data_IF_411807961641
#
_entry.id   IF_411807961641
#
_cell.length_a   1.000
_cell.length_b   1.000
_cell.length_c   1.000
_cell.angle_alpha   90.00
_cell.angle_beta   90.00
_cell.angle_gamma   90.00
#
_symmetry.space_group_name_H-M   'P 1'
#
loop_
_entity.id
_entity.type
_entity.pdbx_description
1 polymer ?
#
# COMPACT_ATOMS: atom_id res chain seq x y z
N UNK A 1 8.86 8.91 -5.22
CA UNK A 1 8.49 6.97 -5.67
C UNK A 1 7.27 7.82 -7.04
N UNK A 2 8.00 7.14 -8.60
CA UNK A 2 7.30 7.92 -9.48
C UNK A 2 5.50 7.51 -9.54
N UNK A 3 5.22 6.44 -9.38
CA UNK A 3 3.79 6.31 -9.44
C UNK A 3 2.88 7.31 -8.32
N UNK A 4 3.44 7.72 -7.49
CA UNK A 4 2.75 8.18 -6.32
C UNK A 4 2.55 9.52 -6.69
N UNK A 5 4.28 10.20 -7.48
CA UNK A 5 3.99 10.80 -7.59
C UNK A 5 2.64 11.76 -9.03
N UNK A 6 3.06 10.67 -10.07
CA UNK A 6 1.68 11.05 -10.90
C UNK A 6 0.37 10.89 -10.07
N UNK A 7 0.13 9.91 -10.13
CA UNK A 7 -0.97 9.76 -9.26
C UNK A 7 -1.49 11.17 -8.39
N UNK A 8 -1.15 11.59 -7.56
CA UNK A 8 -1.23 12.82 -6.60
C UNK A 8 -0.64 13.97 -7.32
N UNK A 9 -0.03 14.24 -7.83
CA UNK A 9 -0.38 15.67 -9.12
C UNK A 9 -1.49 15.52 -9.48
N UNK A 10 -2.10 14.46 -10.63
CA UNK A 10 -3.06 14.32 -10.95
C UNK A 10 -4.54 14.65 -9.98
N UNK A 11 -4.26 14.01 -9.23
CA UNK A 11 -5.61 14.35 -7.83
C UNK A 11 -5.47 15.79 -7.65
N UNK A 12 -4.46 16.43 -7.52
CA UNK A 12 -4.22 18.02 -7.00
C UNK A 12 -4.38 18.96 -7.83
N UNK A 13 -4.22 18.26 -9.41
CA UNK A 13 -4.20 19.28 -10.34
C UNK A 13 -5.60 19.41 -11.05
N UNK A 14 -6.40 17.94 -11.32
CA UNK A 14 -7.42 17.70 -12.35
C UNK A 14 -8.27 17.36 -11.07
N UNK A 15 -8.54 17.67 -9.63
CA UNK A 15 -9.23 16.54 -8.50
C UNK A 15 -9.87 15.14 -8.96
N UNK A 16 -9.26 14.81 -9.74
CA UNK A 16 -10.19 13.37 -10.30
C UNK A 16 -8.36 12.45 -9.77
N UNK A 17 -8.51 11.05 -9.92
CA UNK A 17 -7.96 9.78 -9.90
C UNK A 17 -9.03 9.01 -10.75
N UNK A 18 -8.53 8.42 -11.28
CA UNK A 18 -9.80 6.86 -11.36
C UNK A 18 -9.40 5.84 -10.42
N UNK A 19 -10.89 4.65 -10.12
CA UNK A 19 -10.43 3.82 -8.94
C UNK A 19 -9.37 2.85 -8.82
N UNK A 20 -8.50 2.53 -9.76
CA UNK A 20 -7.70 1.75 -9.52
C UNK A 20 -6.30 2.42 -9.44
N UNK A 21 -6.10 4.04 -9.72
CA UNK A 21 -4.78 5.10 -9.06
C UNK A 21 -5.26 4.93 -7.43
N UNK A 22 -6.49 5.36 -6.95
CA UNK A 22 -7.19 5.69 -5.92
C UNK A 22 -6.96 4.02 -4.63
N UNK A 23 -6.78 2.94 -5.28
CA UNK A 23 -7.19 1.78 -4.35
C UNK A 23 -5.58 1.60 -4.19
N UNK A 24 -5.06 1.19 -5.36
CA UNK A 24 -3.59 0.24 -5.35
C UNK A 24 -2.61 1.39 -5.65
N UNK A 25 -2.49 2.53 -5.44
CA UNK A 25 -1.40 3.57 -5.40
C UNK A 25 -1.65 4.23 -4.15
N UNK A 26 -2.06 5.12 -3.87
CA UNK A 26 -2.40 5.78 -3.09
C UNK A 26 -2.85 5.27 -1.95
N UNK A 27 -4.14 4.02 -1.77
CA UNK A 27 -4.85 3.48 -0.55
C UNK A 27 -3.75 2.17 -0.38
N UNK A 28 -3.57 1.45 -1.38
CA UNK A 28 -2.07 0.56 -0.99
C UNK A 28 -1.33 1.19 -0.46
N UNK A 29 -0.57 2.22 -0.54
CA UNK A 29 0.63 3.11 0.25
C UNK A 29 0.46 3.46 1.35
N UNK A 30 -0.73 4.00 1.84
CA UNK A 30 -1.33 4.48 3.08
C UNK A 30 -1.48 3.43 3.75
N UNK A 31 -2.23 2.44 3.33
CA UNK A 31 -1.89 0.73 4.05
C UNK A 31 -1.07 0.11 4.96
N UNK A 32 0.20 0.28 3.55
CA UNK A 32 1.38 -0.08 4.04
C UNK A 32 1.97 0.05 4.84
N UNK A 33 2.17 1.85 4.77
CA UNK A 33 3.04 2.73 5.72
C UNK A 33 2.46 2.85 6.85
N UNK A 34 1.13 2.20 6.75
CA UNK A 34 0.46 2.39 8.33
C UNK A 34 0.10 3.95 8.57
N UNK A 35 -0.03 4.45 7.32
CA UNK A 35 -1.42 6.09 7.45
C UNK A 35 -2.13 5.93 8.43
N UNK A 36 -2.41 6.57 9.44
CA UNK A 36 -4.20 6.81 10.12
C UNK A 36 -5.08 6.86 8.93
N UNK A 37 -6.00 6.35 9.22
CA UNK A 37 -7.01 6.04 8.23
C UNK A 37 -7.83 7.19 8.12
N UNK A 38 -8.34 7.67 9.18
CA UNK A 38 -8.59 8.92 9.16
C UNK A 38 -8.78 10.08 8.79
N UNK A 39 -6.95 10.23 8.39
CA UNK A 39 -5.87 11.17 7.83
C UNK A 39 -6.27 11.25 6.24
N UNK A 40 -6.58 9.71 5.90
CA UNK A 40 -6.62 9.63 4.39
C UNK A 40 -7.76 9.93 4.25
N UNK A 41 -8.91 9.42 5.22
CA UNK A 41 -10.17 9.77 5.01
C UNK A 41 -10.71 11.18 4.71
N UNK A 42 -10.10 12.20 5.41
CA UNK A 42 -10.13 13.37 5.45
C UNK A 42 -9.15 14.19 4.00
N UNK A 43 -8.14 13.48 3.43
CA UNK A 43 -7.74 13.76 2.56
C UNK A 43 -8.38 13.35 1.10
N UNK A 44 -8.53 12.26 0.98
CA UNK A 44 -9.58 11.82 -0.01
C UNK A 44 -10.92 12.51 -0.31
N UNK A 45 -11.76 12.93 1.18
CA UNK A 45 -12.97 13.75 0.80
C UNK A 45 -12.33 15.05 0.49
N UNK A 46 -11.27 15.34 0.80
CA UNK A 46 -11.32 16.82 0.45
C UNK A 46 -10.08 17.40 -0.95
N UNK A 47 -9.94 15.98 -1.66
CA UNK A 47 -9.32 16.93 -3.00
C UNK A 47 -10.06 15.98 -4.66
N UNK A 48 -11.13 15.14 -4.47
CA UNK A 48 -11.83 14.32 -5.37
C UNK A 48 -12.91 14.95 -5.41
N UNK A 49 -13.51 15.49 -7.12
CA UNK A 49 -14.50 15.87 -7.07
C UNK A 49 -15.71 15.49 -6.97
N UNK A 50 -15.60 14.22 -6.85
CA UNK A 50 -16.77 12.91 -6.79
C UNK A 50 -16.92 12.76 -5.20
N UNK A 51 -15.92 12.89 -4.14
CA UNK A 51 -15.55 12.54 -2.68
C UNK A 51 -17.18 13.58 -1.84
N UNK A 52 -17.89 12.52 -1.41
CA UNK A 52 -19.06 12.75 -0.76
C UNK A 52 -19.02 11.65 0.45
N UNK A 53 -19.05 12.02 1.57
CA UNK A 53 -18.58 10.92 2.83
C UNK A 53 -19.63 9.69 2.63
N UNK A 54 -20.74 9.99 2.36
CA UNK A 54 -21.40 8.50 2.03
C UNK A 54 -21.00 7.56 1.12
N UNK A 55 -20.24 8.15 0.30
CA UNK A 55 -19.79 7.54 -0.89
C UNK A 55 -17.84 7.24 -0.85
N UNK A 56 -17.60 8.01 -0.06
CA UNK A 56 -15.66 8.20 -0.33
C UNK A 56 -15.61 7.37 1.04
N UNK A 57 -15.79 6.99 2.51
CA UNK A 57 -16.20 6.31 3.67
C UNK A 57 -15.91 5.24 3.87
N UNK A 58 -16.73 3.93 3.25
CA UNK A 58 -16.67 3.15 3.01
C UNK A 58 -15.71 2.57 2.09
N UNK A 59 -15.72 3.54 0.63
CA UNK A 59 -14.02 3.21 -0.10
C UNK A 59 -13.23 3.09 1.05
N UNK A 60 -13.05 4.01 1.15
CA UNK A 60 -11.60 4.68 2.20
C UNK A 60 -11.39 3.95 3.88
N UNK A 61 -12.22 3.41 4.85
CA UNK A 61 -12.12 2.61 5.94
C UNK A 61 -12.35 1.34 5.37
N UNK A 62 -13.17 1.12 4.61
CA UNK A 62 -13.30 -0.30 4.44
C UNK A 62 -12.72 -0.95 3.18
N UNK A 63 -12.87 -0.91 2.07
CA UNK A 63 -11.85 -1.18 1.00
C UNK A 63 -10.33 -0.63 0.85
N UNK A 64 -9.98 -0.12 0.89
CA UNK A 64 -8.78 0.42 1.10
C UNK A 64 -8.24 0.32 2.08
N UNK A 65 -8.29 0.95 3.19
CA UNK A 65 -7.71 1.02 4.37
C UNK A 65 -7.86 -0.37 5.50
N UNK A 66 -9.25 -1.64 4.88
CA UNK A 66 -9.31 -2.27 5.59
C UNK A 66 -9.55 -2.24 7.15
N UNK A 67 -9.87 -1.04 7.33
CA UNK A 67 -10.28 -0.37 8.97
C UNK A 67 -11.22 -0.76 9.59
N UNK A 68 -12.50 -1.82 8.91
CA UNK A 68 -13.81 -2.00 9.70
C UNK A 68 -13.51 -3.75 9.92
N UNK A 69 -11.91 -4.32 9.66
CA UNK A 69 -11.80 -5.45 9.84
C UNK A 69 -12.54 -6.24 8.85
N UNK A 70 -12.45 -6.18 7.87
CA UNK A 70 -13.26 -6.96 6.31
C UNK A 70 -14.83 -7.30 6.29
N UNK A 71 -15.57 -6.13 7.42
CA UNK A 71 -16.99 -6.20 6.83
C UNK A 71 -17.23 -5.93 5.13
N UNK A 72 -16.75 -4.90 4.88
CA UNK A 72 -16.83 -4.57 3.24
C UNK A 72 -16.03 -5.37 2.29
N UNK A 73 -14.91 -5.62 2.75
CA UNK A 73 -13.68 -6.28 2.25
C UNK A 73 -13.51 -7.95 2.59
N UNK A 74 -13.35 -8.86 1.88
CA UNK A 74 -12.84 -10.31 2.23
C UNK A 74 -11.42 -10.29 2.53
N UNK A 75 -10.76 -9.06 1.85
CA UNK A 75 -8.87 -9.28 2.37
C UNK A 75 -8.35 -7.79 2.15
N UNK A 76 -7.22 -7.46 3.11
CA UNK A 76 -7.04 -6.08 2.29
C UNK A 76 -6.67 -5.98 1.24
N UNK A 77 -6.69 -4.88 -0.05
CA UNK A 77 -5.79 -4.19 -0.99
C UNK A 77 -4.66 -4.23 -1.20
N UNK A 78 -4.04 -4.54 -0.59
CA UNK A 78 -2.53 -4.70 -0.29
C UNK A 78 -1.23 -5.36 -1.72
N UNK A 79 -0.54 -4.61 -2.29
CA UNK A 79 0.37 -5.38 -3.37
C UNK A 79 1.83 -4.61 -3.17
N UNK A 80 2.88 -5.06 -3.62
CA UNK A 80 3.93 -4.58 -4.04
C UNK A 80 4.29 -4.13 -5.54
N UNK A 81 5.49 -4.39 -5.61
CA UNK A 81 5.67 -3.35 -6.85
C UNK A 81 5.44 -4.13 -7.85
N UNK A 82 5.34 -5.51 -7.85
CA UNK A 82 5.29 -6.24 -8.94
C UNK A 82 3.61 -5.79 -9.45
N UNK A 83 2.21 -5.47 -8.69
CA UNK A 83 1.42 -4.97 -9.24
C UNK A 83 1.26 -4.36 -10.22
N UNK A 84 1.90 -3.22 -9.51
CA UNK A 84 2.34 -1.54 -10.21
C UNK A 84 2.73 -1.36 -11.47
N UNK A 85 4.06 -2.59 -11.47
CA UNK A 85 4.42 -2.85 -12.46
C UNK A 85 3.83 -3.62 -13.62
N UNK A 86 3.26 -4.55 -13.41
CA UNK A 86 2.07 -5.61 -14.35
C UNK A 86 0.99 -4.44 -14.96
N UNK A 87 0.48 -3.36 -14.16
CA UNK A 87 -1.01 -2.83 -14.57
C UNK A 87 -0.59 -1.34 -14.79
N UNK A 88 0.54 -1.01 -15.24
CA UNK A 88 1.23 0.46 -15.31
C UNK A 88 2.48 0.57 -15.85
N UNK A 89 2.58 1.45 -16.38
CA UNK A 89 4.03 1.96 -17.11
C UNK A 89 4.47 2.79 -15.90
N UNK A 90 4.58 3.13 -14.70
CA UNK A 90 4.52 3.84 -13.64
C UNK A 90 6.35 3.36 -13.08
N UNK A 91 6.36 2.47 -13.54
CA UNK A 91 7.75 1.20 -13.26
C UNK A 91 9.00 2.06 -14.18
N UNK A 92 8.72 2.25 -15.59
CA UNK A 92 9.65 2.67 -16.85
C UNK A 92 9.83 4.37 -16.21
N UNK A 93 11.57 3.98 -16.10
CA UNK A 93 11.97 5.35 -15.77
C UNK A 93 11.66 5.70 -14.05
N UNK A 94 11.29 4.94 -12.84
CA UNK A 94 11.18 5.47 -12.03
C UNK A 94 12.47 4.71 -11.25
N UNK A 95 13.08 5.81 -10.23
CA UNK A 95 14.69 6.06 -9.26
C UNK A 95 14.37 4.23 -8.95
N UNK A 96 13.43 3.67 -8.67
CA UNK A 96 13.42 1.90 -7.61
C UNK A 96 13.47 1.36 -8.96
N UNK A 97 13.71 -0.30 -8.26
CA UNK A 97 13.80 -1.09 -9.30
C UNK A 97 13.00 -1.67 -8.34
N UNK A 98 11.76 -2.29 -9.42
CA UNK A 98 10.25 -3.06 -9.19
C UNK A 98 11.24 -4.44 -8.96
N UNK A 99 12.27 -5.07 -8.85
CA UNK A 99 12.54 -6.22 -9.14
C UNK A 99 13.37 -6.25 -7.90
N UNK A 100 13.95 -5.58 -7.47
CA UNK A 100 14.71 -5.79 -6.11
C UNK A 100 13.93 -5.44 -4.73
N UNK A 101 13.92 -6.70 -3.99
CA UNK A 101 13.22 -6.88 -2.52
C UNK A 101 14.01 -5.99 -1.87
N UNK A 102 15.10 -5.46 -0.87
CA UNK A 102 15.96 -5.28 -0.30
C UNK A 102 16.86 -4.21 -1.16
N UNK A 103 17.24 -3.43 -0.41
CA UNK A 103 18.33 -2.19 -1.23
C UNK A 103 17.95 -0.96 -1.22
N UNK A 104 18.96 -0.58 -1.61
CA UNK A 104 19.09 1.17 -1.82
C UNK A 104 18.10 1.57 -2.88
N UNK A 105 17.94 0.83 -3.70
CA UNK A 105 17.16 1.25 -4.90
C UNK A 105 15.73 0.16 -5.31
N UNK A 106 16.04 -0.92 -3.99
CA UNK A 106 14.52 -1.54 -4.26
C UNK A 106 13.15 -0.25 -4.01
N UNK A 107 12.23 -1.04 -4.92
CA UNK A 107 10.87 0.22 -4.91
C UNK A 107 10.27 -0.18 -3.44
N UNK A 108 9.86 0.81 -2.28
CA UNK A 108 9.83 0.89 -1.10
C UNK A 108 8.31 -0.15 -0.89
N UNK A 109 7.51 -0.10 -1.65
CA UNK A 109 6.03 -1.32 -1.89
C UNK A 109 6.57 -2.45 -1.58
N UNK A 110 7.84 -2.98 -1.83
CA UNK A 110 8.21 -4.37 -1.85
C UNK A 110 8.57 -4.89 -0.77
N UNK A 111 9.23 -3.75 0.46
CA UNK A 111 9.82 -3.95 1.66
C UNK A 111 8.31 -3.66 2.49
N UNK A 112 7.59 -2.83 2.22
CA UNK A 112 6.78 -2.52 3.11
C UNK A 112 5.17 -3.58 2.44
N UNK A 113 5.26 -4.21 1.74
CA UNK A 113 4.22 -5.08 1.26
C UNK A 113 4.49 -6.53 2.43
N UNK A 114 5.71 -7.21 2.56
CA UNK A 114 6.04 -8.00 3.05
C UNK A 114 5.99 -7.80 4.74
N UNK A 115 6.75 -6.40 5.17
CA UNK A 115 6.62 -5.99 6.20
C UNK A 115 4.53 -6.51 6.96
N UNK A 116 3.81 -5.41 6.24
CA UNK A 116 2.64 -4.97 6.67
C UNK A 116 1.78 -6.71 7.00
N UNK A 117 1.97 -7.98 6.32
CA UNK A 117 1.82 -8.64 6.63
C UNK A 117 2.52 -9.87 7.90
N UNK A 118 3.40 -9.56 7.85
CA UNK A 118 4.81 -10.14 8.65
C UNK A 118 4.09 -9.47 10.46
N UNK A 119 3.89 -8.16 10.45
CA UNK A 119 3.07 -7.15 11.74
C UNK A 119 1.90 -7.31 11.67
N UNK A 120 1.76 -8.00 10.85
CA UNK A 120 -0.17 -8.10 10.99
C UNK A 120 -0.60 -9.76 11.35
N UNK A 121 0.51 -10.41 11.37
CA UNK A 121 0.01 -11.95 10.99
C UNK A 121 -0.96 -12.38 12.05
N UNK A 122 -1.00 -12.19 13.13
CA UNK A 122 -1.69 -12.29 14.19
C UNK A 122 -3.33 -12.27 14.03
N UNK A 123 -3.45 -11.04 13.00
CA UNK A 123 -4.79 -10.82 12.53
C UNK A 123 -5.19 -11.25 11.70
N UNK A 124 -4.30 -11.77 10.73
CA UNK A 124 -4.44 -12.21 9.14
C UNK A 124 -4.49 -13.50 9.01
N UNK A 125 -3.33 -14.02 9.71
CA UNK A 125 -3.16 -15.39 9.81
C UNK A 125 -4.78 -16.66 9.18
N UNK A 126 -5.61 -16.17 9.90
CA UNK A 126 -7.05 -16.68 10.14
C UNK A 126 -7.48 -16.59 8.65
N UNK A 127 -6.89 -15.69 7.56
CA UNK A 127 -7.85 -15.32 6.70
C UNK A 127 -7.82 -16.34 5.33
N UNK A 128 -8.92 -17.16 4.86
CA UNK A 128 -8.14 -18.20 4.01
C UNK A 128 -7.98 -17.67 3.00
N UNK A 129 -8.15 -16.18 2.59
CA UNK A 129 -7.48 -15.55 1.31
C UNK A 129 -5.82 -15.30 1.29
N UNK A 130 -5.71 -15.48 2.30
CA UNK A 130 -4.24 -15.25 2.76
C UNK A 130 -3.33 -15.94 3.01
N UNK A 131 -3.88 -17.54 3.05
CA UNK A 131 -3.39 -18.98 3.12
C UNK A 131 -1.99 -19.28 2.29
N UNK A 132 -1.88 -18.59 0.99
CA UNK A 132 -0.52 -18.67 0.18
C UNK A 132 0.24 -17.74 0.85
N UNK A 133 0.16 -16.64 1.46
CA UNK A 133 0.85 -14.90 1.83
C UNK A 133 1.83 -15.51 3.23
N UNK A 134 0.97 -16.26 4.35
CA UNK A 134 1.06 -17.02 5.11
C UNK A 134 2.02 -18.18 5.12
N UNK A 135 1.74 -19.17 3.65
CA UNK A 135 3.09 -19.97 3.61
C UNK A 135 4.35 -19.34 3.52
N UNK A 136 3.58 -18.68 2.45
CA UNK A 136 5.45 -17.81 2.06
C UNK A 136 5.85 -17.17 3.28
N UNK A 137 5.59 -16.62 4.23
CA UNK A 137 6.15 -16.07 5.19
C UNK A 137 6.77 -17.20 6.37
N UNK A 138 5.96 -18.02 6.83
CA UNK A 138 6.14 -19.41 7.26
C UNK A 138 8.02 -20.00 6.69
N UNK A 139 8.03 -19.73 5.18
CA UNK A 139 9.06 -20.50 4.29
C UNK A 139 10.65 -19.37 4.65
N UNK A 140 10.67 -17.89 4.76
CA UNK A 140 11.20 -17.30 4.60
C UNK A 140 12.40 -17.26 5.75
N UNK A 141 13.92 -17.12 5.60
CA UNK A 141 14.64 -17.12 6.40
C UNK A 141 14.31 -15.54 7.38
N UNK A 142 14.58 -16.43 8.32
CA UNK A 142 14.76 -15.43 9.69
C UNK A 142 15.73 -14.40 9.60
N UNK A 143 16.73 -14.03 8.90
CA UNK A 143 17.12 -13.00 8.41
C UNK A 143 16.63 -11.93 7.34
N UNK A 144 16.41 -12.70 6.40
CA UNK A 144 15.37 -12.21 5.42
C UNK A 144 13.82 -11.13 6.45
N UNK A 145 13.38 -11.61 7.15
CA UNK A 145 12.31 -11.10 7.69
C UNK A 145 12.93 -9.92 8.75
N UNK A 146 14.02 -10.25 9.36
CA UNK A 146 14.47 -8.95 9.96
C UNK A 146 14.40 -7.87 9.44
N UNK A 147 15.49 -8.09 7.97
CA UNK A 147 15.83 -7.12 6.91
C UNK A 147 14.72 -6.43 6.34
N UNK A 148 13.78 -7.27 6.12
CA UNK A 148 12.51 -6.39 5.67
C UNK A 148 11.90 -5.90 6.46
N UNK A 149 11.76 -6.14 7.77
CA UNK A 149 11.28 -5.01 8.89
C UNK A 149 12.33 -3.95 9.19
N UNK A 150 13.56 -4.06 9.00
CA UNK A 150 14.84 -2.76 8.85
C UNK A 150 14.81 -1.91 8.60
N UNK A 151 14.21 -2.78 6.79
CA UNK A 151 13.90 -1.70 5.61
C UNK A 151 12.66 -0.86 5.66
N UNK A 152 11.54 -1.21 5.99
CA UNK A 152 10.16 -0.91 5.95
C UNK A 152 10.08 0.20 7.29
N UNK A 153 10.82 -0.12 8.27
CA UNK A 153 10.25 0.97 9.42
C UNK A 153 11.58 2.24 8.70
N UNK A 154 12.44 1.87 8.49
CA UNK A 154 13.59 3.26 7.94
C UNK A 154 12.63 3.56 6.35
N UNK A 155 11.79 3.21 5.74
CA UNK A 155 10.98 3.84 5.05
C UNK A 155 9.80 4.34 5.71
N UNK A 156 9.22 4.18 6.22
CA UNK A 156 8.29 4.98 7.28
C UNK A 156 9.16 6.20 8.52
N UNK A 157 9.92 5.66 8.72
CA UNK A 157 10.61 6.71 9.54
C UNK A 157 11.42 7.80 8.63
N UNK A 158 11.33 8.08 7.52
CA UNK A 158 12.01 8.56 6.52
C UNK A 158 10.86 9.18 5.14
N UNK A 159 9.35 8.82 5.79
CA UNK A 159 8.76 8.51 4.54
C UNK A 159 8.63 9.95 3.25
N UNK A 160 9.31 11.08 4.09
CA UNK A 160 9.04 12.72 3.45
C UNK A 160 10.81 12.72 2.35
N UNK A 161 11.05 11.58 2.32
CA UNK A 161 12.14 11.38 1.51
C UNK A 161 12.42 10.19 0.61
N UNK A 162 11.13 10.02 0.60
CA UNK A 162 11.17 8.92 -0.61
C UNK A 162 10.60 9.06 -1.77
#
# INVERSE_FOLDING_TARGET
>A
MNCLKYTINQSLNEAYAHHIQRLMIVGNFSLLAGINPKKLHEWYLGVYIDAFEWVEMPNTLGMSQFADGGKLASKPYVSSANYINKMSNYCDGCHYSKNERLGEKACPFNSLYWNFFIVNTSKLEKNPRLAIVNKQIRSMDVNLIEDIKSQAKKHIQNIETL
#
